data_IF_394526440521
#
_entry.id   IF_394526440521
#
_cell.length_a   1.000
_cell.length_b   1.000
_cell.length_c   1.000
_cell.angle_alpha   90.00
_cell.angle_beta   90.00
_cell.angle_gamma   90.00
#
_symmetry.space_group_name_H-M   'P 1'
#
loop_
_entity.id
_entity.type
_entity.pdbx_description
1 polymer ?
#
# COMPACT_ATOMS: atom_id res chain seq x y z
N UNK A 1 -86.86 54.58 -39.13
CA UNK A 1 -85.55 53.59 -39.51
C UNK A 1 -84.38 54.37 -38.32
N UNK A 2 -83.68 53.67 -37.68
CA UNK A 2 -82.98 54.13 -36.65
C UNK A 2 -81.22 53.33 -37.01
N UNK A 3 -80.84 54.38 -37.65
CA UNK A 3 -79.29 53.84 -37.95
C UNK A 3 -78.02 53.68 -37.04
N UNK A 4 -78.19 52.97 -36.19
CA UNK A 4 -77.00 52.75 -35.31
C UNK A 4 -75.53 52.62 -36.43
N UNK A 5 -75.55 53.68 -36.32
CA UNK A 5 -73.95 53.99 -36.57
C UNK A 5 -72.61 54.00 -35.91
N UNK A 6 -71.69 52.86 -35.89
CA UNK A 6 -70.68 52.83 -34.86
C UNK A 6 -69.54 54.03 -35.39
N UNK A 7 -69.37 55.22 -34.86
CA UNK A 7 -68.71 56.27 -35.10
C UNK A 7 -67.35 55.65 -34.58
N UNK A 8 -67.09 54.71 -33.59
CA UNK A 8 -65.04 54.43 -33.13
C UNK A 8 -64.79 53.84 -34.60
N UNK A 9 -64.28 54.95 -35.51
CA UNK A 9 -62.80 55.01 -36.28
C UNK A 9 -61.39 54.50 -35.86
N UNK A 10 -61.47 54.32 -34.46
CA UNK A 10 -60.21 53.78 -33.97
C UNK A 10 -60.76 53.23 -32.81
N UNK A 11 -59.93 51.63 -33.18
CA UNK A 11 -60.03 50.48 -32.17
C UNK A 11 -59.33 50.96 -30.69
N UNK A 12 -59.93 51.27 -29.61
CA UNK A 12 -59.38 51.30 -28.65
C UNK A 12 -58.15 50.54 -28.12
N UNK A 13 -56.75 50.69 -28.65
CA UNK A 13 -55.59 49.92 -27.99
C UNK A 13 -55.17 49.79 -26.52
N UNK A 14 -55.34 49.03 -25.75
CA UNK A 14 -55.16 49.12 -24.23
C UNK A 14 -53.59 49.76 -24.69
N UNK A 15 -53.55 50.75 -24.71
CA UNK A 15 -52.13 51.35 -23.80
C UNK A 15 -51.14 50.75 -22.85
N UNK A 16 -52.10 50.14 -21.89
CA UNK A 16 -51.69 49.90 -20.73
C UNK A 16 -51.01 48.20 -20.76
N UNK A 17 -51.79 47.57 -21.67
CA UNK A 17 -51.24 46.47 -22.26
C UNK A 17 -50.15 46.18 -22.62
N UNK A 18 -49.74 47.04 -24.07
CA UNK A 18 -48.83 47.35 -25.04
C UNK A 18 -47.69 47.46 -23.82
N UNK A 19 -47.55 48.75 -22.74
CA UNK A 19 -46.54 49.21 -21.97
C UNK A 19 -46.08 47.96 -21.22
N UNK A 20 -46.80 47.30 -20.61
CA UNK A 20 -46.76 46.22 -19.46
C UNK A 20 -46.00 45.19 -20.38
N UNK A 21 -46.81 44.84 -21.65
CA UNK A 21 -45.50 43.76 -22.11
C UNK A 21 -43.99 44.36 -22.45
N UNK A 22 -44.23 45.55 -23.29
CA UNK A 22 -42.88 46.05 -23.83
C UNK A 22 -41.72 46.67 -22.51
N UNK A 23 -42.35 47.41 -21.78
CA UNK A 23 -41.66 46.96 -20.40
C UNK A 23 -41.17 45.96 -19.55
N UNK A 24 -41.87 45.39 -19.74
CA UNK A 24 -41.25 43.85 -18.86
C UNK A 24 -39.84 43.25 -19.88
N UNK A 25 -40.31 42.77 -21.20
CA UNK A 25 -39.62 42.51 -21.93
C UNK A 25 -37.77 43.47 -22.21
N UNK A 26 -38.39 45.17 -22.11
CA UNK A 26 -37.04 45.82 -21.81
C UNK A 26 -35.91 45.57 -20.29
N UNK A 27 -37.18 45.26 -19.68
CA UNK A 27 -36.81 44.93 -17.85
C UNK A 27 -35.71 43.65 -18.57
N UNK A 28 -36.36 42.66 -18.87
CA UNK A 28 -35.62 41.14 -18.84
C UNK A 28 -34.78 41.75 -19.80
N UNK A 29 -34.44 42.44 -20.73
CA UNK A 29 -32.98 42.40 -21.50
C UNK A 29 -32.09 42.79 -20.78
N UNK A 30 -32.30 44.56 -20.06
CA UNK A 30 -31.76 44.97 -19.24
C UNK A 30 -31.40 44.24 -17.81
N UNK A 31 -31.79 43.76 -17.54
CA UNK A 31 -31.12 42.77 -16.27
C UNK A 31 -30.19 41.48 -17.42
N UNK A 32 -30.62 41.17 -18.14
CA UNK A 32 -29.93 39.39 -18.72
C UNK A 32 -28.36 40.60 -19.64
N UNK A 33 -28.72 41.74 -19.97
CA UNK A 33 -27.55 42.75 -20.28
C UNK A 33 -26.35 42.85 -18.75
N UNK A 34 -27.15 43.17 -17.59
CA UNK A 34 -26.34 43.60 -16.44
C UNK A 34 -25.77 41.94 -15.96
N UNK A 35 -26.43 41.31 -16.08
CA UNK A 35 -25.82 39.69 -15.78
C UNK A 35 -24.66 39.55 -16.20
N UNK A 36 -24.91 39.37 -17.69
CA UNK A 36 -23.54 38.93 -18.55
C UNK A 36 -22.21 39.74 -18.99
N UNK A 37 -22.98 41.23 -18.41
CA UNK A 37 -21.88 42.23 -17.63
C UNK A 37 -20.74 42.02 -16.45
N UNK A 38 -21.61 41.86 -15.55
CA UNK A 38 -20.97 41.10 -14.24
C UNK A 38 -20.13 39.79 -14.40
N UNK A 39 -20.43 39.07 -14.96
CA UNK A 39 -20.24 37.37 -15.33
C UNK A 39 -18.78 37.93 -16.35
N UNK A 40 -18.67 38.75 -17.17
CA UNK A 40 -17.43 39.31 -17.87
C UNK A 40 -16.88 39.56 -17.38
N UNK A 41 -16.82 40.59 -16.08
CA UNK A 41 -16.24 41.75 -15.58
C UNK A 41 -15.42 40.38 -14.18
N UNK A 42 -16.19 39.82 -13.96
CA UNK A 42 -15.81 39.18 -12.71
C UNK A 42 -14.90 37.93 -13.13
N UNK A 43 -15.00 37.27 -14.22
CA UNK A 43 -14.00 36.72 -14.90
C UNK A 43 -12.79 36.96 -15.53
N UNK A 44 -12.64 38.13 -16.04
CA UNK A 44 -11.51 38.99 -16.35
C UNK A 44 -10.78 39.34 -14.81
N UNK A 45 -11.19 39.99 -13.77
CA UNK A 45 -10.49 39.43 -12.43
C UNK A 45 -9.86 38.78 -11.74
N UNK A 46 -10.68 37.78 -11.95
CA UNK A 46 -10.14 35.96 -11.60
C UNK A 46 -9.47 35.81 -12.42
N UNK A 47 -9.41 35.85 -13.50
CA UNK A 47 -8.13 35.63 -14.34
C UNK A 47 -6.59 36.22 -14.44
N UNK A 48 -7.18 37.01 -13.67
CA UNK A 48 -5.47 38.21 -13.59
C UNK A 48 -5.22 37.79 -12.13
N UNK A 49 -5.82 36.78 -11.01
CA UNK A 49 -5.45 36.18 -9.83
C UNK A 49 -4.87 34.90 -10.10
N UNK A 50 -5.11 34.45 -11.15
CA UNK A 50 -4.81 33.01 -11.58
C UNK A 50 -3.57 32.89 -12.02
N UNK A 51 -3.55 33.77 -12.72
CA UNK A 51 -1.84 34.25 -13.63
C UNK A 51 -0.92 34.39 -12.70
N UNK A 52 -0.99 35.12 -11.20
CA UNK A 52 0.14 35.22 -10.52
C UNK A 52 0.08 34.08 -9.75
N UNK A 53 -0.55 33.35 -9.14
CA UNK A 53 -0.26 31.68 -8.80
C UNK A 53 0.21 31.11 -9.67
N UNK A 54 -0.13 31.19 -10.79
CA UNK A 54 0.50 30.10 -11.27
C UNK A 54 2.16 30.64 -11.56
N UNK A 55 2.44 31.78 -12.02
CA UNK A 55 4.15 32.46 -12.22
C UNK A 55 4.51 32.18 -10.58
N UNK A 56 3.64 31.97 -9.61
CA UNK A 56 4.30 32.04 -7.78
C UNK A 56 4.73 30.02 -8.10
N UNK A 57 3.87 29.62 -8.83
CA UNK A 57 3.47 27.94 -8.40
C UNK A 57 4.91 27.67 -9.10
N UNK A 58 4.87 27.92 -10.61
CA UNK A 58 5.93 27.74 -11.65
C UNK A 58 7.85 28.11 -11.05
N UNK A 59 7.79 29.75 -10.36
CA UNK A 59 8.97 30.05 -9.90
C UNK A 59 9.18 28.96 -8.53
N UNK A 60 8.07 28.14 -7.98
CA UNK A 60 8.79 27.18 -6.80
C UNK A 60 9.49 26.02 -7.37
N UNK A 61 8.61 25.74 -8.76
CA UNK A 61 8.96 24.43 -9.07
C UNK A 61 10.60 24.67 -9.92
N UNK A 62 10.69 25.73 -10.28
CA UNK A 62 12.38 26.23 -11.02
C UNK A 62 13.24 25.77 -9.86
N UNK A 63 13.38 26.62 -8.98
CA UNK A 63 14.03 26.66 -7.64
C UNK A 63 14.50 25.40 -6.97
N UNK A 64 13.11 24.61 -7.30
CA UNK A 64 13.06 23.05 -7.12
C UNK A 64 14.10 22.25 -7.81
N UNK A 65 13.54 22.30 -9.17
CA UNK A 65 14.15 21.72 -9.85
C UNK A 65 16.15 22.18 -10.37
N UNK A 66 16.32 23.25 -9.87
CA UNK A 66 17.70 23.57 -9.78
C UNK A 66 18.23 23.53 -8.39
N UNK A 67 18.13 23.78 -7.39
CA UNK A 67 18.15 22.21 -6.73
C UNK A 67 18.70 21.28 -6.62
N UNK A 68 17.76 20.28 -7.15
CA UNK A 68 17.69 18.98 -8.05
C UNK A 68 18.76 18.91 -8.95
N UNK A 69 19.26 19.50 -9.53
CA UNK A 69 20.28 19.67 -10.62
C UNK A 69 21.38 19.81 -9.77
N UNK A 70 21.61 20.87 -9.30
CA UNK A 70 22.93 20.92 -8.76
C UNK A 70 23.25 19.50 -7.41
N UNK A 71 22.16 19.17 -6.50
CA UNK A 71 22.70 18.02 -6.06
C UNK A 71 22.89 16.95 -7.00
N UNK A 72 22.61 16.40 -8.58
CA UNK A 72 22.41 15.51 -8.79
C UNK A 72 24.22 16.08 -9.58
N UNK A 73 24.95 17.08 -9.86
CA UNK A 73 25.85 17.42 -10.68
C UNK A 73 26.98 16.91 -9.16
N UNK A 74 26.26 17.61 -8.07
CA UNK A 74 27.15 16.98 -6.55
C UNK A 74 27.80 15.94 -6.55
N UNK A 75 26.59 14.99 -7.02
CA UNK A 75 26.57 13.43 -7.12
C UNK A 75 27.07 12.89 -8.08
N UNK A 76 27.24 13.22 -9.49
CA UNK A 76 27.58 13.10 -10.50
C UNK A 76 29.09 13.10 -10.87
N UNK A 77 29.65 13.89 -9.84
CA UNK A 77 31.36 13.70 -9.66
C UNK A 77 31.96 12.54 -9.76
N UNK A 78 33.16 12.41 -10.09
CA UNK A 78 34.03 11.32 -10.44
C UNK A 78 34.14 10.80 -9.32
N UNK A 79 34.23 11.62 -8.01
CA UNK A 79 34.80 11.09 -6.72
C UNK A 79 33.59 10.89 -6.00
N UNK A 80 32.32 10.82 -6.26
CA UNK A 80 31.16 9.96 -5.89
C UNK A 80 30.53 8.92 -6.25
N UNK A 81 31.11 8.41 -7.61
CA UNK A 81 30.03 7.25 -8.18
C UNK A 81 30.48 6.16 -7.27
N UNK A 82 31.37 6.11 -7.21
CA UNK A 82 31.47 4.81 -6.40
C UNK A 82 30.52 4.40 -5.03
N UNK A 83 30.36 5.56 -4.78
CA UNK A 83 29.19 5.57 -2.89
C UNK A 83 27.48 5.72 -3.75
N UNK A 84 28.02 5.99 -4.85
CA UNK A 84 26.55 5.71 -5.56
C UNK A 84 26.14 4.72 -6.05
N UNK A 85 27.02 3.81 -6.99
CA UNK A 85 26.51 2.85 -6.99
C UNK A 85 26.57 1.56 -5.58
N UNK A 86 27.13 1.41 -5.09
CA UNK A 86 26.86 1.13 -3.49
C UNK A 86 25.71 1.34 -3.00
N UNK A 87 25.17 2.72 -3.07
CA UNK A 87 24.20 2.33 -2.39
C UNK A 87 22.79 2.71 -2.73
N UNK A 88 22.58 2.33 -4.44
CA UNK A 88 21.87 1.94 -5.11
C UNK A 88 21.22 0.35 -4.71
N UNK A 89 22.72 -0.08 -5.10
CA UNK A 89 22.69 -1.92 -4.76
C UNK A 89 22.14 -2.11 -2.99
N UNK A 90 22.59 -1.14 -2.04
CA UNK A 90 22.06 -1.27 -0.91
C UNK A 90 20.39 -1.10 -0.89
N UNK A 91 19.92 -0.06 -1.25
CA UNK A 91 18.61 0.18 -1.49
C UNK A 91 17.70 -1.12 -2.31
N UNK A 92 18.38 -1.14 -3.56
CA UNK A 92 17.58 -2.38 -3.95
C UNK A 92 17.53 -3.54 -3.37
N UNK A 93 19.12 -4.01 -2.37
CA UNK A 93 18.89 -5.20 -1.72
C UNK A 93 17.80 -5.08 0.14
N UNK A 94 17.73 -3.42 0.49
CA UNK A 94 16.75 -3.50 1.46
C UNK A 94 15.27 -3.85 0.75
N UNK A 95 15.17 -3.02 -0.60
CA UNK A 95 13.60 -3.06 -0.74
C UNK A 95 12.92 -4.45 -0.80
N UNK A 96 14.25 -5.54 -1.23
CA UNK A 96 14.01 -6.91 -1.30
C UNK A 96 13.97 -7.76 0.11
N UNK A 97 13.97 -7.22 0.87
CA UNK A 97 14.63 -7.43 2.19
C UNK A 97 13.59 -7.03 3.25
N UNK A 98 12.06 -7.41 2.85
CA UNK A 98 11.80 -6.94 4.51
C UNK A 98 11.38 -8.56 5.57
N UNK A 99 12.71 -8.75 6.10
CA UNK A 99 13.08 -9.41 7.22
C UNK A 99 12.43 -9.73 7.93
N UNK A 100 11.39 -10.60 8.08
CA UNK A 100 10.60 -10.70 9.30
C UNK A 100 11.15 -11.10 10.59
N UNK A 101 11.93 -10.54 10.89
CA UNK A 101 12.15 -11.43 12.34
C UNK A 101 11.36 -11.59 13.50
N UNK A 102 10.46 -11.15 13.52
CA UNK A 102 9.54 -11.83 14.11
C UNK A 102 8.96 -13.22 13.99
N UNK A 103 8.62 -13.28 13.12
CA UNK A 103 7.98 -14.63 12.13
C UNK A 103 9.51 -15.63 12.51
N UNK A 104 10.82 -15.45 11.99
CA UNK A 104 11.56 -16.41 12.40
C UNK A 104 11.72 -16.73 13.65
N UNK A 105 11.75 -15.50 14.39
CA UNK A 105 11.49 -15.97 16.30
C UNK A 105 10.59 -16.84 16.46
N UNK A 106 9.50 -16.31 15.88
CA UNK A 106 8.18 -17.98 16.13
C UNK A 106 8.60 -18.89 15.64
N UNK A 107 8.76 -18.95 14.76
CA UNK A 107 8.55 -20.20 13.79
C UNK A 107 9.99 -20.72 14.63
N UNK A 108 10.76 -20.35 15.29
CA UNK A 108 12.03 -21.07 16.24
C UNK A 108 11.45 -21.42 17.25
N UNK A 109 10.76 -20.16 18.57
CA UNK A 109 10.41 -20.90 19.16
C UNK A 109 9.28 -21.90 19.38
N UNK A 110 8.62 -22.68 18.76
CA UNK A 110 8.48 -23.85 18.51
C UNK A 110 8.78 -24.84 18.21
N UNK A 111 9.75 -24.65 17.25
CA UNK A 111 11.14 -26.12 17.80
C UNK A 111 12.12 -25.76 18.86
N UNK A 112 12.06 -24.88 19.98
CA UNK A 112 13.38 -25.06 20.90
C UNK A 112 12.37 -25.79 21.80
N UNK A 113 13.31 -26.98 22.41
CA UNK A 113 13.29 -27.81 23.41
C UNK A 113 13.08 -27.23 24.78
N UNK A 114 13.05 -27.75 25.45
CA UNK A 114 13.07 -27.36 27.12
C UNK A 114 14.62 -27.22 27.77
N UNK A 115 14.93 -26.22 28.79
CA UNK A 115 15.98 -25.49 29.04
C UNK A 115 17.03 -25.44 28.00
N UNK A 116 16.45 -25.48 26.89
CA UNK A 116 17.78 -24.64 25.53
C UNK A 116 17.16 -23.43 25.67
N UNK A 117 18.12 -22.57 25.49
CA UNK A 117 17.82 -21.02 25.01
C UNK A 117 18.93 -20.38 23.74
N UNK A 118 18.08 -19.71 22.95
CA UNK A 118 18.94 -18.78 22.07
C UNK A 118 19.88 -18.07 23.04
N UNK A 119 21.28 -18.22 22.54
CA UNK A 119 21.85 -16.88 22.78
C UNK A 119 22.36 -15.66 21.65
N UNK A 120 22.58 -15.87 20.45
CA UNK A 120 22.47 -14.99 19.77
C UNK A 120 21.99 -15.83 18.22
N UNK A 121 21.50 -14.92 17.52
CA UNK A 121 21.44 -15.38 15.52
C UNK A 121 21.81 -14.44 15.13
N UNK A 122 22.69 -14.85 13.97
CA UNK A 122 22.84 -14.25 12.88
C UNK A 122 22.56 -14.36 11.46
N UNK A 123 21.66 -13.88 10.54
CA UNK A 123 21.01 -14.15 9.77
C UNK A 123 21.92 -14.05 8.46
N UNK A 124 22.19 -14.65 7.37
CA UNK A 124 22.97 -14.38 6.22
C UNK A 124 22.58 -15.02 5.02
N UNK A 125 22.64 -14.53 4.35
CA UNK A 125 22.18 -15.25 2.95
C UNK A 125 24.05 -15.91 2.22
N UNK A 126 23.42 -16.97 1.52
CA UNK A 126 24.04 -18.17 1.56
C UNK A 126 24.13 -17.33 -0.32
N UNK A 127 25.39 -18.37 -0.56
CA UNK A 127 25.74 -17.88 -2.41
C UNK A 127 24.01 -18.28 -3.26
N UNK A 128 23.54 -19.17 -2.91
CA UNK A 128 22.17 -19.56 -3.08
C UNK A 128 21.06 -18.59 -2.94
N UNK A 129 21.34 -17.43 -2.46
CA UNK A 129 20.49 -16.67 -2.02
C UNK A 129 19.33 -16.99 -1.12
N UNK A 130 19.97 -18.06 -0.78
CA UNK A 130 18.85 -19.06 0.86
C UNK A 130 19.17 -18.14 2.08
N UNK A 131 18.07 -17.95 2.74
CA UNK A 131 18.07 -17.50 4.21
C UNK A 131 19.11 -18.54 5.59
N UNK A 132 20.26 -18.29 5.41
CA UNK A 132 21.25 -19.22 6.72
C UNK A 132 20.72 -18.57 8.01
N UNK A 133 20.72 -19.02 9.26
CA UNK A 133 20.69 -18.54 10.13
C UNK A 133 21.85 -19.47 10.87
N UNK A 134 22.80 -18.35 11.62
CA UNK A 134 23.78 -19.21 12.24
C UNK A 134 23.56 -18.75 14.02
N UNK A 135 23.22 -19.94 14.45
CA UNK A 135 22.84 -19.45 16.05
C UNK A 135 23.76 -20.07 17.28
N UNK A 136 24.14 -18.68 17.88
CA UNK A 136 24.08 -19.69 19.17
C UNK A 136 23.47 -20.48 20.00
N UNK A 137 23.12 -21.56 20.40
CA UNK A 137 22.02 -21.96 21.25
C UNK A 137 22.76 -22.43 22.61
N UNK A 138 22.32 -22.36 24.18
CA UNK A 138 23.03 -22.83 25.50
C UNK A 138 21.88 -23.91 25.54
N UNK A 139 22.48 -24.99 26.65
CA UNK A 139 21.41 -25.92 27.15
C UNK A 139 22.48 -26.48 28.37
N UNK A 140 21.75 -27.30 29.16
CA UNK A 140 22.23 -28.60 30.04
C UNK A 140 22.84 -29.38 29.64
N UNK A 141 22.75 -30.17 28.44
CA UNK A 141 23.79 -30.97 28.00
C UNK A 141 23.12 -31.55 26.58
N UNK A 142 24.27 -32.03 25.84
CA UNK A 142 25.00 -32.44 24.57
C UNK A 142 23.49 -33.13 23.80
N UNK A 143 22.68 -33.61 24.58
CA UNK A 143 21.63 -34.31 23.95
C UNK A 143 20.37 -33.27 23.59
N UNK A 144 20.30 -32.33 24.36
CA UNK A 144 19.32 -31.18 24.31
C UNK A 144 19.63 -30.30 22.85
N UNK A 145 21.19 -30.45 22.26
CA UNK A 145 21.73 -29.58 21.14
C UNK A 145 20.89 -30.51 19.97
N UNK A 146 21.39 -32.02 20.31
CA UNK A 146 20.77 -32.72 19.27
C UNK A 146 19.47 -33.11 18.87
N UNK A 147 18.57 -33.24 20.15
CA UNK A 147 16.70 -32.75 20.95
C UNK A 147 16.29 -31.72 19.32
N UNK A 148 17.61 -30.46 19.73
CA UNK A 148 17.03 -29.29 18.99
C UNK A 148 17.14 -29.52 17.30
N UNK A 149 18.43 -29.44 17.29
CA UNK A 149 18.72 -29.90 15.78
C UNK A 149 17.62 -30.92 14.63
N UNK A 150 17.15 -32.37 15.49
CA UNK A 150 16.26 -32.98 14.96
C UNK A 150 14.89 -32.35 14.96
N UNK A 151 14.32 -31.50 15.89
CA UNK A 151 13.56 -30.81 15.52
C UNK A 151 13.28 -29.78 14.69
N UNK A 152 14.42 -29.30 14.28
CA UNK A 152 14.73 -28.25 13.35
C UNK A 152 14.17 -29.11 12.18
N UNK A 153 14.84 -29.74 11.99
CA UNK A 153 15.39 -31.31 10.53
C UNK A 153 13.40 -31.56 10.04
N UNK A 154 12.92 -31.83 11.60
CA UNK A 154 11.19 -32.35 11.40
C UNK A 154 10.69 -31.35 10.89
N UNK A 155 10.96 -29.97 10.99
CA UNK A 155 10.13 -28.63 11.14
C UNK A 155 10.33 -28.60 9.34
N UNK A 156 9.15 -28.21 9.15
CA UNK A 156 8.77 -27.12 7.71
C UNK A 156 9.25 -25.97 6.92
N UNK A 157 9.97 -25.50 8.10
CA UNK A 157 10.92 -23.96 8.14
C UNK A 157 12.27 -23.73 8.20
N UNK A 158 12.74 -24.63 8.82
CA UNK A 158 14.44 -25.02 8.95
C UNK A 158 14.79 -26.38 8.22
N UNK A 159 15.50 -26.16 7.14
CA UNK A 159 15.90 -27.40 6.56
C UNK A 159 17.95 -27.08 6.55
N UNK A 160 18.75 -28.48 6.46
CA UNK A 160 19.74 -28.45 6.31
C UNK A 160 20.99 -27.86 7.62
N UNK A 161 20.19 -28.47 8.57
CA UNK A 161 20.42 -27.78 10.11
C UNK A 161 20.67 -29.12 10.35
N UNK A 162 22.23 -28.09 11.23
CA UNK A 162 23.83 -28.85 11.35
C UNK A 162 24.45 -28.16 12.64
N UNK A 163 24.63 -29.28 13.80
CA UNK A 163 25.92 -28.47 14.52
C UNK A 163 27.30 -27.93 13.91
N UNK A 164 28.00 -26.92 14.33
CA UNK A 164 29.30 -26.46 13.76
C UNK A 164 29.90 -26.65 14.54
N UNK A 165 29.92 -26.16 15.82
CA UNK A 165 31.22 -25.98 17.00
C UNK A 165 29.72 -26.46 18.48
N UNK A 166 31.18 -26.97 19.17
CA UNK A 166 30.47 -27.03 21.07
C UNK A 166 31.63 -26.39 21.49
N UNK A 167 30.74 -25.85 22.75
CA UNK A 167 31.67 -25.03 23.32
C UNK A 167 30.95 -25.31 24.90
N UNK A 168 32.19 -25.48 25.67
CA UNK A 168 32.04 -25.87 27.35
C UNK A 168 31.90 -24.39 27.79
N UNK A 169 31.00 -23.74 28.71
CA UNK A 169 31.57 -22.78 29.79
C UNK A 169 31.76 -23.42 30.51
N UNK A 170 32.80 -23.48 31.18
CA UNK A 170 33.30 -24.28 32.78
C UNK A 170 33.04 -23.21 33.64
N UNK A 171 32.71 -21.80 33.54
CA UNK A 171 31.90 -21.41 34.72
C UNK A 171 30.57 -21.24 35.28
N UNK A 172 29.99 -21.32 33.84
CA UNK A 172 28.42 -21.46 34.17
C UNK A 172 27.68 -22.84 33.88
N UNK A 173 28.66 -23.90 33.78
CA UNK A 173 27.90 -25.23 33.43
C UNK A 173 27.14 -25.34 32.48
N UNK A 174 26.93 -24.80 31.54
CA UNK A 174 26.52 -24.78 30.09
C UNK A 174 27.09 -25.45 29.09
N UNK A 175 26.62 -25.54 28.46
CA UNK A 175 27.20 -25.92 26.86
C UNK A 175 26.47 -25.31 25.99
N UNK A 176 27.52 -24.56 25.28
CA UNK A 176 27.21 -24.00 24.10
C UNK A 176 27.05 -24.56 22.76
N UNK A 177 26.67 -24.15 21.62
CA UNK A 177 26.24 -25.04 20.44
C UNK A 177 26.23 -23.95 19.41
N UNK A 178 26.95 -23.99 18.61
CA UNK A 178 26.79 -23.20 16.93
C UNK A 178 25.94 -23.99 16.23
N UNK A 179 24.90 -23.75 15.77
CA UNK A 179 23.79 -24.29 15.04
C UNK A 179 23.56 -23.61 13.61
N UNK A 180 23.81 -24.28 12.66
CA UNK A 180 23.33 -23.43 10.75
C UNK A 180 22.50 -23.97 10.68
N UNK A 181 21.26 -23.52 9.93
CA UNK A 181 20.28 -23.57 9.32
C UNK A 181 19.91 -23.02 8.15
N UNK A 182 19.30 -23.44 7.15
CA UNK A 182 18.50 -22.28 6.07
C UNK A 182 17.10 -22.68 6.38
N UNK A 183 16.60 -21.41 6.57
CA UNK A 183 15.33 -21.11 6.83
C UNK A 183 14.48 -20.78 5.51
N UNK A 184 13.50 -22.10 5.43
CA UNK A 184 12.48 -21.88 4.48
C UNK A 184 11.16 -20.60 5.15
N UNK A 185 11.06 -19.30 4.29
CA UNK A 185 9.84 -18.26 4.93
C UNK A 185 8.62 -19.24 4.29
N UNK A 186 7.54 -18.82 5.34
CA UNK A 186 6.22 -18.96 4.64
C UNK A 186 5.65 -18.28 3.52
N UNK A 187 5.40 -18.81 1.60
CA UNK A 187 5.24 -18.13 1.15
C UNK A 187 3.10 -17.72 1.80
N UNK A 188 2.97 -16.62 1.93
CA UNK A 188 1.91 -16.31 1.72
C UNK A 188 0.81 -16.91 0.56
N UNK A 189 0.15 -17.91 0.46
CA UNK A 189 -0.98 -18.25 0.09
C UNK A 189 -0.45 -19.48 -0.70
N UNK A 190 -0.25 -20.81 -0.29
CA UNK A 190 -0.67 -22.34 -0.94
C UNK A 190 -1.91 -22.06 -0.14
N UNK A 191 -2.53 -22.54 -1.68
CA UNK A 191 -4.09 -22.95 -1.43
C UNK A 191 -3.42 -24.31 -0.64
N UNK A 192 -4.36 -24.71 0.59
CA UNK A 192 -4.63 -25.66 1.11
C UNK A 192 -5.62 -26.65 0.21
N UNK A 193 -4.37 -27.75 -0.20
CA UNK A 193 -4.75 -28.78 -1.29
C UNK A 193 -5.46 -29.77 -0.55
N UNK A 194 -7.16 -29.89 -0.90
CA UNK A 194 -8.07 -30.73 -0.08
C UNK A 194 -7.47 -32.03 0.45
N UNK A 195 -7.73 -32.66 2.01
CA UNK A 195 -7.73 -33.50 2.26
C UNK A 195 -9.09 -34.40 1.91
N UNK A 196 -9.09 -35.73 1.34
CA UNK A 196 -10.52 -35.94 1.27
C UNK A 196 -11.01 -36.72 2.83
N UNK A 197 -12.63 -36.40 2.41
CA UNK A 197 -13.21 -36.92 3.52
C UNK A 197 -13.19 -38.04 4.47
N UNK A 198 -13.43 -38.13 5.89
CA UNK A 198 -14.49 -39.13 6.69
C UNK A 198 -14.41 -38.07 7.51
N UNK A 199 -16.19 -38.66 7.61
CA UNK A 199 -16.84 -37.99 9.29
C UNK A 199 -18.65 -37.49 8.35
N UNK A 200 -19.42 -38.54 7.92
CA UNK A 200 -21.00 -38.76 7.94
C UNK A 200 -20.90 -38.95 9.78
N UNK A 201 -21.70 -38.34 9.85
CA UNK A 201 -23.13 -38.75 10.44
C UNK A 201 -24.42 -38.42 10.18
N UNK A 202 -25.42 -39.80 9.83
CA UNK A 202 -26.36 -40.08 9.11
C UNK A 202 -27.59 -38.72 9.65
N UNK A 203 -28.02 -38.27 8.98
CA UNK A 203 -29.87 -37.95 9.15
C UNK A 203 -30.39 -38.60 8.02
N UNK A 204 -31.37 -39.60 8.33
CA UNK A 204 -32.51 -40.16 7.31
C UNK A 204 -33.83 -38.84 7.76
N UNK A 205 -34.36 -38.90 6.82
CA UNK A 205 -35.68 -37.85 6.46
C UNK A 205 -36.07 -38.15 5.00
N UNK A 206 -37.38 -39.29 5.68
CA UNK A 206 -38.10 -39.27 4.20
C UNK A 206 -38.63 -38.12 3.67
N UNK A 207 -39.45 -38.13 2.45
CA UNK A 207 -40.72 -37.62 2.11
C UNK A 207 -40.02 -36.63 1.06
N UNK A 208 -40.85 -36.32 -0.10
CA UNK A 208 -41.95 -37.48 -1.02
C UNK A 208 -41.71 -37.05 -2.09
N UNK A 209 -41.95 -38.21 -2.92
CA UNK A 209 -42.81 -38.30 -4.72
C UNK A 209 -43.22 -37.18 -5.43
N UNK A 210 -42.91 -36.95 -6.35
CA UNK A 210 -44.06 -36.55 -8.02
C UNK A 210 -43.20 -36.37 -8.62
N UNK A 211 -42.56 -37.63 -9.41
CA UNK A 211 -43.13 -37.43 -10.78
C UNK A 211 -43.51 -36.26 -11.99
N UNK A 212 -42.92 -36.31 -12.56
CA UNK A 212 -42.87 -35.51 -14.11
C UNK A 212 -43.62 -36.68 -15.25
N UNK A 213 -44.37 -36.31 -15.96
CA UNK A 213 -43.32 -35.44 -17.20
C UNK A 213 -44.33 -33.98 -17.78
#
# INVERSE_FOLDING_TARGET
MRLDINLANRPYEDAGQFWMRWGTALAAVGLFTLLLLTLTVSGWFSARRDRNKVSELRGKIAASDAMRRQAEEFLNRPENRATRDDSQFLNELIERKTFSWTRVLEDLEKVMPARVHLVSIHPELDDDNQLALNMTVAGDSRDKAIELERRMEESLRFTQTHIVAEHIDVASSSVQFNIKAIYVPHALGAPVANSPATGAPAVSAQISKRSNP
#
